data_IF_729131612662
#
_entry.id   IF_729131612662
#
_cell.length_a   1.000
_cell.length_b   1.000
_cell.length_c   1.000
_cell.angle_alpha   90.00
_cell.angle_beta   90.00
_cell.angle_gamma   90.00
#
_symmetry.space_group_name_H-M   'P 1'
#
loop_
_entity.id
_entity.type
_entity.pdbx_description
1 polymer ?
#
# COMPACT_ATOMS: atom_id res chain seq x y z
N UNK A 1 -1.04 -14.00 -17.06
CA UNK A 1 -1.09 -12.68 -16.59
C UNK A 1 -0.25 -12.18 -16.91
N UNK A 2 -0.31 -10.45 -18.25
CA UNK A 2 0.97 -9.58 -17.43
C UNK A 2 1.21 -9.18 -16.23
N UNK A 3 2.77 -8.64 -16.13
CA UNK A 3 2.72 -8.32 -14.48
C UNK A 3 2.57 -6.92 -14.00
N UNK A 4 2.19 -6.94 -13.47
CA UNK A 4 0.57 -5.24 -12.71
C UNK A 4 2.22 -4.56 -12.57
N UNK A 5 2.00 -3.05 -12.89
CA UNK A 5 2.72 -2.21 -12.85
C UNK A 5 2.51 -1.44 -11.89
N UNK A 6 3.08 -0.80 -10.82
CA UNK A 6 3.28 -0.63 -9.11
C UNK A 6 4.38 0.88 -9.47
N UNK A 7 3.40 1.56 -8.70
CA UNK A 7 4.13 2.80 -8.77
C UNK A 7 4.00 3.12 -6.80
N UNK A 8 5.29 3.69 -6.65
CA UNK A 8 5.19 4.00 -5.40
C UNK A 8 5.56 5.76 -5.12
N UNK A 9 4.71 5.91 -4.24
CA UNK A 9 4.56 7.03 -3.19
C UNK A 9 5.51 7.23 -2.09
N UNK A 10 6.48 7.68 -2.05
CA UNK A 10 7.10 7.39 -0.79
C UNK A 10 8.72 6.36 -1.11
N UNK A 11 9.87 6.98 -0.57
CA UNK A 11 10.83 6.10 -0.35
C UNK A 11 11.67 5.57 0.93
N UNK A 12 10.97 5.34 1.85
CA UNK A 12 11.38 4.92 2.92
C UNK A 12 11.91 3.42 3.17
N UNK A 13 11.92 2.70 4.31
CA UNK A 13 12.54 1.58 4.56
C UNK A 13 11.37 1.04 4.00
N UNK A 14 9.40 0.74 4.70
CA UNK A 14 8.72 -0.16 4.33
C UNK A 14 7.93 0.26 2.63
N UNK A 15 8.28 1.00 1.65
CA UNK A 15 8.70 1.02 0.45
C UNK A 15 9.50 0.07 -0.29
N UNK A 16 11.03 -0.19 0.41
CA UNK A 16 12.11 -1.02 -0.20
C UNK A 16 11.14 -1.89 0.49
N UNK A 17 11.08 -2.42 1.43
CA UNK A 17 10.64 -3.90 2.28
C UNK A 17 9.17 -3.99 0.96
N UNK A 18 8.40 -3.77 0.74
CA UNK A 18 6.92 -3.96 0.20
C UNK A 18 7.50 -4.07 -1.59
N UNK A 19 8.10 -3.20 -1.92
CA UNK A 19 8.69 -2.96 -3.66
C UNK A 19 9.13 -4.39 -3.69
N UNK A 20 10.22 -4.92 -2.57
CA UNK A 20 10.87 -5.88 -3.18
C UNK A 20 10.41 -6.91 -2.84
N UNK A 21 9.75 -6.81 -1.98
CA UNK A 21 8.34 -8.17 -1.88
C UNK A 21 7.27 -8.47 -3.55
N UNK A 22 6.66 -7.54 -4.07
CA UNK A 22 6.30 -7.36 -5.29
C UNK A 22 7.29 -8.06 -6.08
N UNK A 23 8.59 -7.40 -6.29
CA UNK A 23 9.24 -7.87 -7.20
C UNK A 23 9.67 -9.75 -7.26
N UNK A 24 9.64 -10.22 -5.56
CA UNK A 24 10.13 -11.38 -5.68
C UNK A 24 8.78 -12.47 -5.84
N UNK A 25 7.29 -12.08 -6.19
CA UNK A 25 6.27 -12.68 -6.81
C UNK A 25 6.80 -13.04 -8.31
N UNK A 26 7.03 -12.25 -9.44
CA UNK A 26 7.52 -12.35 -10.41
C UNK A 26 5.61 -12.22 -10.95
N UNK A 27 5.18 -10.97 -10.31
CA UNK A 27 3.84 -10.91 -10.78
C UNK A 27 3.84 -9.52 -11.18
N UNK A 28 4.78 -8.85 -10.26
CA UNK A 28 4.54 -7.37 -10.49
C UNK A 28 6.15 -6.43 -11.31
N UNK A 29 5.96 -5.49 -11.41
CA UNK A 29 7.54 -4.84 -11.53
C UNK A 29 6.97 -2.74 -11.01
N UNK A 30 8.29 -2.54 -10.29
CA UNK A 30 8.08 -1.55 -9.89
C UNK A 30 7.90 -0.12 -10.75
N UNK A 31 7.20 0.64 -11.73
CA UNK A 31 7.29 1.63 -13.08
C UNK A 31 7.70 3.07 -12.63
N UNK A 32 7.99 2.97 -11.29
CA UNK A 32 8.00 4.23 -10.98
C UNK A 32 8.23 4.68 -9.26
N UNK A 33 8.98 5.66 -8.82
CA UNK A 33 8.83 5.98 -7.50
C UNK A 33 8.99 7.43 -7.26
N UNK A 34 8.13 7.48 -6.52
CA UNK A 34 7.97 9.34 -5.79
C UNK A 34 8.47 9.98 -4.47
N UNK A 35 9.25 10.55 -4.40
CA UNK A 35 8.99 11.05 -3.27
C UNK A 35 9.69 12.76 -2.84
N UNK A 36 8.98 13.59 -2.19
CA UNK A 36 9.39 15.14 -2.10
C UNK A 36 11.23 15.46 -2.18
N UNK A 37 11.74 14.41 -1.88
CA UNK A 37 13.43 14.61 -2.59
C UNK A 37 13.47 13.44 -3.43
N UNK A 38 14.22 14.41 -4.64
CA UNK A 38 14.18 13.37 -5.70
C UNK A 38 15.45 12.71 -5.39
N UNK A 39 16.53 12.39 -4.86
CA UNK A 39 17.53 11.80 -4.29
C UNK A 39 16.96 10.88 -3.52
N UNK A 40 16.53 10.55 -2.89
CA UNK A 40 16.01 9.67 -2.37
C UNK A 40 14.78 8.88 -3.23
N UNK A 41 13.89 9.47 -4.18
CA UNK A 41 13.32 8.82 -5.01
C UNK A 41 14.36 7.78 -5.96
N UNK A 42 14.90 8.50 -6.45
CA UNK A 42 16.31 7.89 -7.35
C UNK A 42 16.69 6.85 -6.80
N UNK A 43 17.28 6.83 -5.19
CA UNK A 43 17.53 5.76 -4.66
C UNK A 43 16.90 4.37 -4.44
N UNK A 44 15.83 4.65 -4.30
CA UNK A 44 14.18 3.50 -4.11
C UNK A 44 14.22 3.24 -5.45
N UNK A 45 14.17 4.11 -6.43
CA UNK A 45 13.75 3.66 -7.64
C UNK A 45 15.09 2.43 -8.45
N UNK A 46 15.90 2.68 -8.22
CA UNK A 46 17.18 1.76 -8.60
C UNK A 46 17.21 0.64 -8.04
N UNK A 47 17.16 0.69 -6.48
CA UNK A 47 17.24 -0.47 -5.73
C UNK A 47 15.67 -1.35 -6.38
N UNK A 48 14.43 -0.95 -6.64
CA UNK A 48 13.84 -1.91 -7.07
C UNK A 48 13.76 -1.52 -8.76
N UNK A 49 14.44 -1.85 -9.36
CA UNK A 49 14.82 -2.02 -10.86
C UNK A 49 14.01 -1.07 -11.50
N UNK A 50 14.06 0.19 -11.08
CA UNK A 50 13.07 1.19 -11.67
C UNK A 50 14.52 2.34 -12.21
N UNK A 51 13.87 2.93 -13.33
CA UNK A 51 14.59 4.39 -13.94
C UNK A 51 13.63 5.45 -13.66
N UNK A 52 12.41 5.26 -13.40
CA UNK A 52 11.57 6.35 -13.42
C UNK A 52 11.34 6.65 -11.68
N UNK A 53 11.78 7.87 -11.96
CA UNK A 53 11.89 8.56 -10.29
C UNK A 53 10.92 10.27 -10.41
N UNK A 54 10.37 10.88 -9.53
CA UNK A 54 9.88 12.07 -9.55
C UNK A 54 9.80 12.51 -8.13
N UNK A 55 9.91 14.05 -8.11
CA UNK A 55 9.68 14.88 -6.94
C UNK A 55 8.18 15.28 -6.43
N UNK A 56 7.55 14.86 -7.63
CA UNK A 56 6.03 15.06 -7.23
C UNK A 56 5.35 13.72 -7.19
N UNK A 57 4.15 13.30 -6.53
CA UNK A 57 3.95 11.59 -6.49
C UNK A 57 2.55 11.93 -7.75
N UNK A 58 2.19 13.64 -8.20
CA UNK A 58 1.15 13.45 -9.40
C UNK A 58 1.64 12.84 -10.76
N UNK A 59 3.01 12.97 -10.88
CA UNK A 59 3.88 12.82 -12.03
C UNK A 59 3.52 11.16 -12.67
N UNK A 60 3.35 10.58 -11.45
CA UNK A 60 3.19 9.06 -11.28
C UNK A 60 2.21 8.86 -12.15
N UNK A 61 1.59 9.20 -13.17
CA UNK A 61 0.18 9.32 -13.96
C UNK A 61 1.53 9.28 -15.58
N UNK A 62 2.26 9.31 -15.40
CA UNK A 62 3.56 9.67 -16.34
C UNK A 62 3.73 7.89 -16.61
N UNK A 63 3.76 7.27 -15.91
CA UNK A 63 4.56 5.79 -15.82
C UNK A 63 3.18 4.77 -16.26
N UNK A 64 2.28 5.66 -16.15
CA UNK A 64 0.88 4.21 -16.38
C UNK A 64 1.10 3.40 -15.25
N UNK A 65 0.38 3.72 -14.16
CA UNK A 65 0.72 2.45 -13.12
C UNK A 65 -0.75 1.71 -13.18
N UNK A 66 -0.70 0.63 -12.92
CA UNK A 66 -1.78 -0.42 -12.59
C UNK A 66 -2.69 0.05 -11.04
N UNK A 67 -1.44 0.28 -10.55
CA UNK A 67 -1.49 0.55 -9.00
C UNK A 67 -0.65 0.73 -8.12
N UNK A 68 -0.99 1.65 -7.37
CA UNK A 68 -0.20 2.61 -6.35
C UNK A 68 0.18 1.92 -4.92
N UNK A 69 1.54 1.49 -4.17
CA UNK A 69 2.14 1.20 -3.01
C UNK A 69 1.68 2.94 -2.33
N UNK A 70 1.41 3.10 -1.31
CA UNK A 70 1.51 4.06 -0.55
C UNK A 70 2.26 4.12 0.65
N UNK A 71 3.18 4.48 1.08
CA UNK A 71 4.49 4.46 1.92
C UNK A 71 4.80 6.07 2.55
N UNK A 72 3.68 6.49 2.88
CA UNK A 72 4.22 7.78 3.53
C UNK A 72 3.39 8.11 5.05
N UNK A 73 4.23 9.21 5.60
CA UNK A 73 4.13 9.90 7.30
C UNK A 73 2.32 10.03 7.07
N UNK A 74 1.62 9.48 7.83
CA UNK A 74 0.40 9.82 8.08
C UNK A 74 -0.27 11.05 7.89
N UNK A 75 0.56 11.98 8.47
CA UNK A 75 -0.06 13.55 7.96
C UNK A 75 -0.47 14.06 6.82
N UNK A 76 0.19 13.18 5.70
CA UNK A 76 -0.18 13.45 4.06
C UNK A 76 -0.83 12.55 3.69
N UNK A 77 -1.14 11.26 4.36
CA UNK A 77 -1.44 9.89 3.95
C UNK A 77 -2.59 10.17 3.01
N UNK A 78 -3.89 10.81 3.97
CA UNK A 78 -5.43 11.11 3.62
C UNK A 78 -5.54 11.74 2.38
N UNK A 79 -4.55 13.06 2.16
CA UNK A 79 -4.78 13.83 0.96
C UNK A 79 -4.50 13.13 -0.08
N UNK A 80 -3.03 12.14 -0.41
CA UNK A 80 -2.07 11.57 -1.08
C UNK A 80 -3.38 10.27 -1.80
N UNK A 81 -4.32 9.75 -0.68
CA UNK A 81 -5.50 8.51 -0.75
C UNK A 81 -6.56 9.39 -1.76
N UNK A 82 -6.69 10.27 -1.45
CA UNK A 82 -8.15 10.87 -2.08
C UNK A 82 -7.61 11.30 -3.26
N UNK A 83 -6.45 11.96 -3.35
CA UNK A 83 -6.09 12.06 -4.84
C UNK A 83 -6.13 11.06 -5.53
N UNK A 84 -5.24 9.88 -5.59
CA UNK A 84 -5.33 8.48 -6.08
C UNK A 84 -5.97 8.43 -6.27
N UNK A 85 -7.79 8.22 -5.35
CA UNK A 85 -8.39 7.39 -6.32
C UNK A 85 -9.33 8.53 -6.61
N UNK A 86 -9.89 9.40 -6.77
CA UNK A 86 -10.03 10.54 -7.85
C UNK A 86 -9.42 10.46 -8.98
N UNK A 87 -7.93 9.93 -9.02
CA UNK A 87 -7.45 9.61 -10.62
C UNK A 87 -7.66 8.31 -11.27
N UNK A 88 -8.85 7.42 -10.23
CA UNK A 88 -9.08 6.44 -11.01
C UNK A 88 -7.78 5.11 -10.49
N UNK A 89 -6.83 5.26 -9.63
CA UNK A 89 -5.78 4.30 -9.46
C UNK A 89 -6.29 3.23 -7.99
N UNK A 90 -6.00 2.20 -8.27
CA UNK A 90 -6.00 1.28 -7.08
C UNK A 90 -4.84 1.44 -5.97
N UNK A 91 -4.99 1.28 -5.12
CA UNK A 91 -4.47 1.66 -3.84
C UNK A 91 -4.05 0.31 -2.87
N UNK A 92 -2.42 0.17 -2.50
CA UNK A 92 -2.34 -0.42 -1.03
C UNK A 92 -1.67 0.33 -0.16
N UNK A 93 -2.06 0.53 0.79
CA UNK A 93 -1.65 1.62 2.24
C UNK A 93 -1.19 1.08 2.60
N UNK A 94 0.35 1.35 3.35
CA UNK A 94 1.20 0.58 4.38
C UNK A 94 1.09 0.55 5.90
N UNK A 95 -0.03 1.26 6.26
CA UNK A 95 -0.63 0.99 7.45
C UNK A 95 -2.05 1.70 7.62
N UNK A 96 -2.75 2.45 8.62
CA UNK A 96 -4.01 2.60 9.22
C UNK A 96 -4.56 3.05 7.57
N UNK A 97 -5.90 2.67 7.36
CA UNK A 97 -6.55 3.17 5.97
C UNK A 97 -6.75 4.77 6.08
N UNK A 98 -6.62 5.46 7.11
CA UNK A 98 -6.78 6.78 7.65
C UNK A 98 -6.41 7.50 8.84
N UNK A 99 -6.50 8.70 9.27
CA UNK A 99 -6.01 8.74 9.85
C UNK A 99 -6.82 8.97 11.28
N UNK A 100 -8.38 9.08 10.37
CA UNK A 100 -8.85 8.98 11.32
C UNK A 100 -10.36 8.50 11.46
N UNK A 101 -11.55 8.04 11.94
CA UNK A 101 -12.98 7.57 11.49
C UNK A 101 -13.55 8.01 10.40
N UNK A 102 -13.81 9.49 10.51
CA UNK A 102 -14.22 10.11 9.53
C UNK A 102 -13.47 10.06 7.73
N UNK A 103 -11.91 10.22 8.19
CA UNK A 103 -11.39 10.07 6.69
C UNK A 103 -11.27 8.73 6.41
N UNK A 104 -11.44 7.65 7.11
CA UNK A 104 -11.81 6.32 6.67
C UNK A 104 -13.17 6.36 6.03
N UNK A 105 -14.34 6.69 6.39
CA UNK A 105 -15.33 6.70 5.68
C UNK A 105 -15.45 6.94 4.12
N UNK A 106 -14.94 8.78 4.19
CA UNK A 106 -14.70 9.39 3.42
C UNK A 106 -13.82 8.25 1.92
N UNK A 107 -13.02 7.74 2.49
CA UNK A 107 -12.04 7.51 1.81
C UNK A 107 -12.81 5.97 0.60
N UNK A 108 -13.54 5.09 2.00
CA UNK A 108 -14.08 4.35 1.67
C UNK A 108 -15.52 4.37 0.47
N UNK A 109 -16.01 5.24 0.97
CA UNK A 109 -17.26 5.84 0.52
C UNK A 109 -17.03 6.25 -1.38
N UNK A 110 -15.80 6.83 -1.49
CA UNK A 110 -14.93 7.91 -2.99
C UNK A 110 -14.44 6.12 -3.56
N UNK A 111 -14.17 5.12 -3.07
CA UNK A 111 -13.21 3.98 -3.95
C UNK A 111 -14.39 3.53 -4.17
N UNK A 112 -15.42 3.24 -3.48
CA UNK A 112 -16.53 2.19 -3.74
C UNK A 112 -17.20 3.22 -5.37
N UNK A 113 -17.22 4.24 -5.09
CA UNK A 113 -17.63 5.06 -6.55
C UNK A 113 -16.79 5.51 -7.47
N UNK A 114 -15.79 5.43 -7.80
CA UNK A 114 -14.56 4.90 -8.37
C UNK A 114 -14.25 3.65 -9.27
N UNK A 115 -15.33 2.85 -8.04
CA UNK A 115 -14.50 1.04 -8.58
C UNK A 115 -12.97 0.93 -8.28
N UNK A 116 -12.46 1.80 -7.44
CA UNK A 116 -11.02 1.14 -7.09
C UNK A 116 -10.70 0.61 -5.93
N UNK A 117 -9.90 -0.24 -6.05
CA UNK A 117 -9.69 -1.42 -5.25
C UNK A 117 -8.82 -0.69 -3.86
N UNK A 118 -8.97 -0.49 -2.79
CA UNK A 118 -8.13 -0.26 -1.69
C UNK A 118 -7.88 -1.52 -0.83
N UNK A 119 -6.37 -1.36 -0.19
CA UNK A 119 -6.23 -2.34 0.33
C UNK A 119 -5.13 -1.80 1.49
N UNK A 120 -5.64 -2.23 2.69
CA UNK A 120 -4.46 -1.44 4.06
C UNK A 120 -3.59 -3.22 4.40
N UNK A 121 -2.72 -2.29 4.35
CA UNK A 121 -1.00 -3.43 4.41
C UNK A 121 -0.62 -3.74 6.02
N UNK A 122 -1.71 -4.76 6.19
CA UNK A 122 -2.21 -5.29 7.72
C UNK A 122 -1.62 -6.54 6.98
N UNK A 123 -0.30 -6.84 6.89
CA UNK A 123 0.15 -8.65 6.64
C UNK A 123 -0.36 -9.53 7.83
N UNK A 124 -0.32 -9.25 8.55
CA UNK A 124 -1.00 -10.25 9.51
C UNK A 124 -1.79 -11.48 9.47
N UNK A 125 -3.22 -10.59 8.37
CA UNK A 125 -4.11 -11.10 7.84
C UNK A 125 -3.99 -12.31 6.84
N UNK A 126 -2.75 -12.17 6.28
CA UNK A 126 -1.97 -13.45 5.56
C UNK A 126 -1.23 -14.54 5.90
N UNK A 127 -0.64 -13.99 7.06
CA UNK A 127 0.09 -15.33 7.72
C UNK A 127 -0.78 -16.06 7.95
N UNK A 128 0.38 -17.63 7.57
CA UNK A 128 -0.42 -19.13 8.33
C UNK A 128 -0.52 -19.17 9.66
N UNK A 129 0.47 -18.21 10.65
CA UNK A 129 0.21 -18.35 11.83
C UNK A 129 -1.09 -17.94 12.44
N UNK A 130 -1.20 -16.76 12.08
CA UNK A 130 -2.45 -15.81 12.37
C UNK A 130 -3.59 -16.65 11.76
N UNK A 131 -3.50 -17.25 10.56
CA UNK A 131 -5.01 -17.67 10.42
C UNK A 131 -4.68 -19.19 10.93
N UNK A 132 -4.06 -19.72 11.45
CA UNK A 132 -4.11 -20.89 12.78
C UNK A 132 -4.72 -20.59 13.84
N UNK A 133 -4.16 -19.55 14.30
CA UNK A 133 -4.65 -18.59 15.81
C UNK A 133 -5.59 -18.61 15.74
N UNK A 134 -6.39 -17.54 14.66
CA UNK A 134 -7.52 -17.74 13.96
C UNK A 134 -8.74 -18.49 14.17
N UNK A 135 -8.34 -19.93 13.79
CA UNK A 135 -8.91 -21.51 13.94
C UNK A 135 -9.17 -21.88 15.36
N UNK A 136 -7.80 -21.97 15.73
CA UNK A 136 -8.18 -22.54 17.21
C UNK A 136 -9.15 -21.82 17.87
N UNK A 137 -8.62 -20.05 18.11
CA UNK A 137 -9.93 -19.42 18.66
C UNK A 137 -11.35 -19.96 18.34
N UNK A 138 -11.32 -20.05 17.23
CA UNK A 138 -12.97 -20.59 16.75
C UNK A 138 -13.74 -21.55 17.23
N UNK A 139 -12.31 -22.42 17.10
CA UNK A 139 -12.94 -23.84 17.21
C UNK A 139 -13.26 -24.19 18.64
N UNK A 140 -12.81 -23.60 19.59
CA UNK A 140 -12.67 -22.90 21.02
C UNK A 140 -11.68 -24.59 21.82
N UNK A 141 -10.65 -25.00 20.96
CA UNK A 141 -9.95 -25.90 21.34
C UNK A 141 -9.21 -25.42 22.63
N UNK A 142 -8.86 -24.01 22.57
CA UNK A 142 -8.34 -23.64 23.73
C UNK A 142 -9.52 -22.88 24.56
N UNK A 143 -10.28 -23.06 24.62
CA UNK A 143 -11.75 -22.17 25.77
C UNK A 143 -12.12 -21.04 24.98
N UNK A 144 -12.23 -20.08 25.46
CA UNK A 144 -12.91 -18.61 25.10
C UNK A 144 -11.50 -17.65 25.89
N UNK A 145 -11.44 -16.69 24.86
CA UNK A 145 -10.58 -15.72 25.23
C UNK A 145 -10.94 -15.05 25.89
N UNK A 146 -10.45 -14.79 27.05
CA UNK A 146 -10.35 -14.10 28.02
C UNK A 146 -9.66 -12.31 28.24
N UNK A 147 -10.27 -11.37 28.52
CA UNK A 147 -9.08 -10.50 28.74
C UNK A 147 -8.43 -10.33 30.18
N UNK A 148 -6.77 -10.86 30.43
CA UNK A 148 -6.53 -11.25 31.72
C UNK A 148 -6.04 -8.89 32.13
N UNK A 149 -6.94 -9.09 33.27
CA UNK A 149 -6.91 -7.61 33.54
C UNK A 149 -5.11 -7.44 34.95
#
# INVERSE_FOLDING_TARGET
>A
MAAKRIAIIGAGNMARTRGRAFLETGQAEICSVSSRRMASAKACASELASDVYFDDYRRLAESNPDAILLEVPHKVQDEITLWALEAGFDLLIGGCLASNLGSGEQIAALAKTKGCVVEVGYQRRYDPAWKKIKQLVESKELGIPVMST
#
